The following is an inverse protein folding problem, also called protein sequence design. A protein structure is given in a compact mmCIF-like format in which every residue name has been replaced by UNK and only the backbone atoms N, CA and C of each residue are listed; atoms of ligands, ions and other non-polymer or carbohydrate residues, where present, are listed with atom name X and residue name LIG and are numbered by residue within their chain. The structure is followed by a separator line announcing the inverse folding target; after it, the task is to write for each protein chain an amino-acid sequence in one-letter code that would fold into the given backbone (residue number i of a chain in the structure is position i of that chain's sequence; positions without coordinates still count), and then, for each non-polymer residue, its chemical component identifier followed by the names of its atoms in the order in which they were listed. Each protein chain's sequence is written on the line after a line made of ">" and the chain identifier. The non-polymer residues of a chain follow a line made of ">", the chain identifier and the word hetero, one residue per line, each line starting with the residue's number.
data_IF_670655636618
#
_entry.id   IF_670655636618
#
_cell.length_a   1.000
_cell.length_b   1.000
_cell.length_c   1.000
_cell.angle_alpha   90.00
_cell.angle_beta   90.00
_cell.angle_gamma   90.00
#
_symmetry.space_group_name_H-M   'P 1'
#
loop_
_entity.id
_entity.type
_entity.pdbx_description
1 polymer ?
#
# COMPACT_ATOMS: atom_id res chain seq x y z
N UNK A 1 -16.36 6.21 -0.14
CA UNK A 1 -15.19 6.62 -0.62
C UNK A 1 -15.03 6.08 -2.29
N UNK A 2 -15.60 7.24 -3.10
CA UNK A 2 -15.44 6.91 -4.66
C UNK A 2 -14.44 6.47 -5.02
N UNK A 3 -14.05 5.29 -5.98
CA UNK A 3 -12.72 5.20 -6.42
C UNK A 3 -12.44 6.24 -6.92
N UNK A 4 -13.24 7.33 -7.43
CA UNK A 4 -12.22 8.13 -8.84
C UNK A 4 -11.97 9.22 -7.74
N UNK A 5 -11.96 8.74 -6.72
CA UNK A 5 -11.70 10.48 -5.62
C UNK A 5 -10.51 10.13 -5.09
N UNK A 6 -10.00 8.13 -4.89
CA UNK A 6 -9.07 7.54 -4.19
C UNK A 6 -7.91 8.00 -5.28
N UNK A 7 -6.82 8.47 -4.09
CA UNK A 7 -5.11 8.47 -4.38
C UNK A 7 -4.39 7.18 -4.21
N UNK A 8 -4.15 6.63 -5.78
CA UNK A 8 -3.61 5.70 -4.96
C UNK A 8 -3.07 5.13 -6.97
N UNK A 9 -1.58 4.57 -6.90
CA UNK A 9 -1.35 3.72 -8.44
C UNK A 9 -1.50 2.42 -8.27
N UNK A 10 -2.16 1.84 -9.41
CA UNK A 10 -2.31 0.40 -9.23
C UNK A 10 -1.47 -0.30 -10.56
N UNK A 11 -0.75 -1.42 -10.31
CA UNK A 11 0.03 -2.10 -11.42
C UNK A 11 -0.71 -3.33 -11.75
N UNK A 12 -0.78 -2.95 -13.07
CA UNK A 12 -1.57 -4.73 -13.83
C UNK A 12 -0.29 -6.07 -13.85
N UNK A 13 1.05 -5.61 -13.68
CA UNK A 13 2.19 -6.56 -13.50
C UNK A 13 2.60 -6.51 -12.16
N UNK A 14 3.39 -7.49 -11.71
CA UNK A 14 4.37 -7.33 -10.36
C UNK A 14 5.49 -6.87 -10.48
N UNK A 15 5.69 -5.68 -10.21
CA UNK A 15 6.71 -5.23 -10.03
C UNK A 15 8.22 -6.15 -9.72
N UNK A 16 9.06 -5.65 -10.31
CA UNK A 16 10.65 -6.82 -10.73
C UNK A 16 11.22 -6.94 -9.17
N UNK A 17 10.98 -5.67 -8.75
CA UNK A 17 12.38 -5.21 -7.45
C UNK A 17 11.32 -5.91 -6.40
N UNK A 18 10.22 -6.53 -6.65
CA UNK A 18 9.27 -6.89 -5.10
C UNK A 18 9.69 -8.80 -4.75
N UNK A 19 10.74 -9.31 -4.01
CA UNK A 19 11.37 -10.38 -4.02
C UNK A 19 10.08 -11.51 -3.01
N UNK A 20 9.02 -10.57 -2.03
CA UNK A 20 8.27 -10.89 -1.25
C UNK A 20 6.71 -10.91 -1.39
N UNK A 21 6.15 -11.69 -1.75
CA UNK A 21 4.75 -11.70 -2.30
C UNK A 21 3.74 -10.70 -1.76
N UNK A 22 3.75 -10.43 -0.38
CA UNK A 22 3.35 -9.29 0.56
C UNK A 22 3.51 -8.19 -0.53
N UNK A 23 5.06 -7.87 -0.11
CA UNK A 23 5.46 -6.78 -1.15
C UNK A 23 4.99 -6.20 -2.19
N UNK A 24 4.99 -7.33 -3.27
CA UNK A 24 4.26 -6.92 -4.41
C UNK A 24 2.88 -6.68 -4.37
N UNK A 25 1.97 -7.28 -3.23
CA UNK A 25 0.59 -7.58 -3.41
C UNK A 25 0.61 -6.26 -2.98
N UNK A 26 1.29 -5.12 -1.79
CA UNK A 26 1.35 -4.22 -1.34
C UNK A 26 1.41 -2.85 -2.28
N UNK A 27 2.26 -2.97 -3.33
CA UNK A 27 2.95 -2.22 -4.49
C UNK A 27 1.46 -1.97 -5.29
N UNK A 28 1.38 -3.32 -6.11
CA UNK A 28 0.31 -3.69 -7.30
C UNK A 28 -0.93 -3.24 -6.42
N UNK A 29 -1.13 -3.46 -5.73
CA UNK A 29 -2.99 -2.85 -5.17
C UNK A 29 -3.17 -1.61 -4.72
N UNK A 30 -1.86 -0.60 -4.69
CA UNK A 30 -2.26 0.66 -4.07
C UNK A 30 -2.00 1.29 -3.11
N UNK A 31 -1.36 0.19 -2.03
CA UNK A 31 -1.35 -0.04 -0.65
C UNK A 31 -0.46 1.22 -0.56
N UNK A 32 0.76 1.19 -0.89
CA UNK A 32 2.25 1.79 -0.80
C UNK A 32 2.80 2.37 -1.70
N UNK A 33 3.44 3.80 -1.32
CA UNK A 33 4.64 3.97 -2.44
C UNK A 33 5.67 4.04 -1.96
N UNK A 34 6.56 3.42 -2.81
CA UNK A 34 8.17 3.23 -2.36
C UNK A 34 8.82 4.76 -2.53
N UNK A 35 9.55 5.53 -1.73
CA UNK A 35 10.00 6.36 -2.17
C UNK A 35 11.70 6.42 -1.60
N UNK A 36 12.39 5.49 -0.56
CA UNK A 36 13.62 4.99 -0.87
C UNK A 36 13.74 3.50 -0.03
N UNK A 37 14.87 3.31 -0.23
CA UNK A 37 14.96 2.17 0.49
C UNK A 37 14.44 1.76 2.09
N UNK A 38 13.58 0.88 2.24
CA UNK A 38 12.84 0.68 3.08
C UNK A 38 12.08 1.84 3.49
N UNK A 39 11.71 2.93 2.68
CA UNK A 39 10.61 3.99 3.28
C UNK A 39 10.02 4.06 2.64
N UNK A 40 8.14 4.00 3.08
CA UNK A 40 7.33 3.82 1.97
C UNK A 40 6.17 5.11 2.41
N UNK A 41 5.89 5.77 1.28
CA UNK A 41 4.62 6.05 1.81
C UNK A 41 3.49 5.88 2.05
N UNK A 42 2.31 5.96 2.59
CA UNK A 42 1.18 4.79 2.77
C UNK A 42 0.09 5.72 2.07
N UNK A 43 -0.51 5.15 1.15
CA UNK A 43 -1.85 5.65 0.16
C UNK A 43 -2.98 5.33 1.49
N UNK A 44 -4.27 6.05 1.52
CA UNK A 44 -5.33 5.87 2.29
C UNK A 44 -6.22 4.69 2.71
N UNK A 45 -5.96 3.28 1.49
CA UNK A 45 -6.10 2.05 1.86
C UNK A 45 -5.54 1.46 2.99
N UNK A 46 -4.12 1.60 3.60
CA UNK A 46 -3.36 1.19 3.72
C UNK A 46 -3.35 1.85 4.97
N UNK A 47 -3.43 3.68 5.43
CA UNK A 47 -3.53 3.92 6.66
C UNK A 47 -4.88 3.91 7.48
N UNK A 48 -6.20 3.17 6.64
CA UNK A 48 -6.96 2.82 7.35
C UNK A 48 -7.10 1.57 7.98
N UNK A 49 -6.30 0.82 7.00
CA UNK A 49 -5.76 -1.07 7.81
C UNK A 49 -4.24 -0.56 8.81
N UNK A 50 -3.88 0.46 9.28
CA UNK A 50 -3.13 0.57 10.02
C UNK A 50 -4.12 1.61 11.02
N UNK A 51 -4.63 1.73 10.92
CA UNK A 51 -5.15 2.66 12.13
C UNK A 51 -6.54 1.42 12.83
N UNK A 52 -6.97 0.48 11.81
CA UNK A 52 -8.01 -0.37 12.62
C UNK A 52 -6.75 -1.59 13.62
N UNK A 53 -5.46 -2.07 12.67
CA UNK A 53 -4.59 -2.49 13.96
C UNK A 53 -4.44 -1.62 15.09
N UNK A 54 -3.98 -0.72 15.05
CA UNK A 54 -3.85 0.67 16.18
C UNK A 54 -5.05 0.51 17.35
N UNK A 55 -6.03 0.38 17.15
CA UNK A 55 -7.31 0.47 17.61
C UNK A 55 -7.55 -0.99 18.09
N UNK A 56 -6.77 -2.20 17.53
CA UNK A 56 -6.82 -3.65 18.22
C UNK A 56 -6.09 -3.68 19.34
N UNK A 57 -4.73 -2.81 19.45
CA UNK A 57 -3.77 -2.75 19.85
C UNK A 57 -3.38 -1.80 20.99
N UNK A 58 -4.47 -0.60 21.30
CA UNK A 58 -4.55 0.14 22.50
C UNK A 58 -6.15 0.35 22.30
#
# INVERSE_FOLDING_TARGET
>A
MKLDKLVGERFKEKPSDCVIDSHALMLRGGYMKGVANGIYSQYTPLNRICRKIEDILR
#
